data_IF_775613676801
#
_entry.id   IF_775613676801
#
_cell.length_a   1.000
_cell.length_b   1.000
_cell.length_c   1.000
_cell.angle_alpha   90.00
_cell.angle_beta   90.00
_cell.angle_gamma   90.00
#
_symmetry.space_group_name_H-M   'P 1'
#
loop_
_entity.id
_entity.type
_entity.pdbx_description
1 polymer ?
#
# COMPACT_ATOMS: atom_id res chain seq x y z
N UNK A 1 40.16 -2.16 2.74
CA UNK A 1 38.54 -2.52 1.87
C UNK A 1 37.36 -1.82 2.42
N UNK A 2 36.77 -0.69 1.46
CA UNK A 2 35.84 -0.16 1.89
C UNK A 2 34.62 -0.69 2.20
N UNK A 3 33.74 -0.78 3.86
CA UNK A 3 32.57 -1.27 4.19
C UNK A 3 31.27 -0.46 2.83
N UNK A 4 30.31 -1.58 2.46
CA UNK A 4 29.38 -0.73 1.82
C UNK A 4 28.52 -0.27 2.36
N UNK A 5 28.51 0.59 2.92
CA UNK A 5 26.88 0.90 4.16
C UNK A 5 25.50 0.53 3.25
N UNK A 6 24.93 -0.34 3.78
CA UNK A 6 23.73 -0.54 3.30
C UNK A 6 23.05 0.09 3.79
N UNK A 7 23.01 1.22 2.84
CA UNK A 7 21.94 2.47 2.31
C UNK A 7 20.32 2.10 2.49
N UNK A 8 19.83 1.62 3.83
CA UNK A 8 18.34 1.53 4.13
C UNK A 8 17.45 2.73 3.27
N UNK A 9 17.87 2.72 2.05
CA UNK A 9 17.13 3.43 0.93
C UNK A 9 15.69 2.84 0.91
N UNK A 10 15.07 3.15 1.27
CA UNK A 10 13.32 2.94 1.08
C UNK A 10 13.24 2.95 -0.46
N UNK A 11 12.91 1.24 -1.57
CA UNK A 11 12.43 1.29 -2.81
C UNK A 11 11.87 2.61 -3.22
N UNK A 12 12.35 3.60 -4.04
CA UNK A 12 11.45 4.54 -4.75
C UNK A 12 10.12 4.10 -5.36
N UNK A 13 9.87 3.94 -4.72
CA UNK A 13 8.33 3.51 -4.60
C UNK A 13 7.44 4.66 -5.63
N UNK A 14 6.88 4.90 -6.65
CA UNK A 14 5.84 5.55 -7.62
C UNK A 14 4.87 5.63 -6.73
N UNK A 15 3.59 6.67 -6.88
CA UNK A 15 2.24 6.74 -6.27
C UNK A 15 1.80 5.86 -6.50
N UNK A 16 1.30 5.46 -7.80
CA UNK A 16 0.69 4.11 -8.51
C UNK A 16 1.41 3.03 -8.21
N UNK A 17 2.24 3.04 -7.85
CA UNK A 17 3.02 1.48 -7.04
C UNK A 17 2.34 1.42 -5.31
N UNK A 18 2.69 2.41 -4.72
CA UNK A 18 2.10 2.56 -3.40
C UNK A 18 0.74 2.14 -3.22
N UNK A 19 -0.54 2.54 -3.95
CA UNK A 19 -1.56 2.75 -4.64
C UNK A 19 -2.18 1.24 -4.63
N UNK A 20 -1.63 0.55 -5.31
CA UNK A 20 -1.67 -0.68 -5.97
C UNK A 20 -1.43 -1.76 -4.67
N UNK A 21 0.16 -1.07 -3.53
CA UNK A 21 0.24 -2.02 -2.79
C UNK A 21 -1.07 -1.95 -1.85
N UNK A 22 -1.24 -1.08 -1.50
CA UNK A 22 -2.53 -0.83 -0.42
C UNK A 22 -3.72 -1.40 -1.31
N UNK A 23 -4.28 -1.22 -2.40
CA UNK A 23 -5.14 -2.08 -2.47
C UNK A 23 -4.62 -3.95 -2.84
N UNK A 24 -3.66 -3.80 -3.02
CA UNK A 24 -3.52 -5.77 -2.75
C UNK A 24 -3.78 -6.11 -1.13
N UNK A 25 -3.26 -4.96 -0.03
CA UNK A 25 -3.62 -5.40 0.98
C UNK A 25 -4.42 -5.95 1.16
N UNK A 26 -5.96 -4.76 0.93
CA UNK A 26 -7.16 -4.80 0.89
C UNK A 26 -7.82 -5.88 0.22
N UNK A 27 -7.05 -6.50 -0.64
CA UNK A 27 -7.73 -7.80 -1.22
C UNK A 27 -7.48 -9.42 -0.56
N UNK A 28 -6.64 -9.20 0.38
CA UNK A 28 -5.96 -10.29 0.71
C UNK A 28 -5.95 -10.16 2.40
N UNK A 29 -6.68 -9.19 2.51
CA UNK A 29 -7.23 -8.83 4.10
C UNK A 29 -8.25 -9.59 4.26
N UNK A 30 -9.41 -9.73 2.98
CA UNK A 30 -10.73 -9.92 2.93
C UNK A 30 -10.51 -11.86 2.96
N UNK A 31 -9.43 -12.17 2.90
CA UNK A 31 -8.89 -13.83 3.10
C UNK A 31 -7.96 -13.94 1.77
N UNK A 32 -7.89 -14.94 2.00
CA UNK A 32 -6.37 -15.87 0.96
C UNK A 32 -7.36 -15.75 -0.85
N UNK A 33 -6.27 -15.35 -1.43
CA UNK A 33 -6.98 -14.98 -2.63
C UNK A 33 -5.81 -15.72 -3.99
N UNK A 34 -6.17 -16.24 -4.98
CA UNK A 34 -5.73 -16.89 -6.04
C UNK A 34 -4.70 -15.90 -6.93
N UNK A 35 -3.85 -15.74 -7.64
CA UNK A 35 -2.75 -14.71 -7.90
C UNK A 35 -3.18 -14.43 -9.27
N UNK A 36 -4.24 -15.04 -10.05
CA UNK A 36 -4.48 -14.76 -11.52
C UNK A 36 -6.05 -13.83 -10.67
N UNK A 37 -6.67 -13.79 -9.56
CA UNK A 37 -7.38 -13.12 -8.66
C UNK A 37 -6.80 -11.57 -8.77
N UNK A 38 -5.95 -11.65 -7.79
CA UNK A 38 -5.16 -10.38 -7.70
C UNK A 38 -4.63 -9.42 -8.76
N UNK A 39 -3.88 -10.71 -9.55
CA UNK A 39 -3.47 -10.38 -10.95
C UNK A 39 -4.37 -9.19 -11.73
N UNK A 40 -5.83 -10.11 -12.13
CA UNK A 40 -6.48 -9.76 -12.66
C UNK A 40 -7.40 -8.32 -11.76
N UNK A 41 -7.58 -8.09 -10.62
CA UNK A 41 -8.31 -7.05 -9.64
C UNK A 41 -7.08 -5.99 -9.63
N UNK A 42 -5.78 -5.70 -10.03
CA UNK A 42 -5.05 -5.19 -9.81
C UNK A 42 -4.36 -4.57 -11.29
N UNK A 43 -4.62 -5.10 -12.34
CA UNK A 43 -4.17 -5.26 -13.60
C UNK A 43 -2.64 -4.85 -13.43
N UNK A 44 -2.22 -6.06 -13.58
CA UNK A 44 -0.96 -6.89 -13.13
C UNK A 44 -0.36 -8.17 -14.21
N UNK A 45 0.68 -7.82 -14.90
CA UNK A 45 1.34 -8.84 -15.42
C UNK A 45 2.07 -9.81 -14.55
N UNK A 46 2.23 -10.54 -14.71
CA UNK A 46 3.33 -11.45 -13.37
C UNK A 46 4.58 -11.33 -12.92
N UNK A 47 5.05 -10.45 -13.89
CA UNK A 47 6.39 -9.78 -13.40
C UNK A 47 5.93 -8.62 -12.50
N UNK A 48 5.00 -7.48 -12.58
CA UNK A 48 4.10 -6.90 -11.78
C UNK A 48 3.70 -7.16 -10.65
N UNK A 49 3.38 -8.54 -10.84
CA UNK A 49 2.35 -8.99 -9.24
C UNK A 49 3.81 -9.88 -8.45
N UNK A 50 5.15 -10.20 -8.97
CA UNK A 50 5.97 -10.72 -7.90
C UNK A 50 6.73 -9.79 -7.54
N UNK A 51 6.97 -8.46 -8.44
CA UNK A 51 7.86 -7.19 -8.05
C UNK A 51 6.48 -6.65 -6.91
N UNK A 52 5.17 -6.72 -6.71
CA UNK A 52 5.06 -6.07 -5.89
C UNK A 52 4.77 -6.89 -4.63
N UNK A 53 5.03 -8.37 -4.89
CA UNK A 53 5.08 -8.64 -3.33
C UNK A 53 6.58 -8.73 -3.06
N UNK A 54 7.42 -8.52 -3.70
CA UNK A 54 8.79 -8.13 -3.19
C UNK A 54 8.88 -6.69 -2.72
N UNK A 55 8.31 -5.87 -3.28
CA UNK A 55 8.32 -4.67 -2.61
C UNK A 55 7.27 -5.07 -0.96
N UNK A 56 6.71 -5.57 -0.90
CA UNK A 56 5.83 -5.60 0.30
C UNK A 56 6.16 -6.48 1.49
N UNK A 57 7.64 -7.45 0.99
CA UNK A 57 8.48 -8.20 1.76
C UNK A 57 9.90 -7.35 2.26
N UNK A 58 10.37 -6.00 0.95
CA UNK A 58 11.16 -5.19 1.52
C UNK A 58 10.45 -4.58 2.82
N UNK A 59 9.49 -4.13 2.22
CA UNK A 59 8.59 -3.06 3.80
C UNK A 59 8.28 -3.87 5.05
N UNK A 60 8.87 -5.10 4.89
CA UNK A 60 8.54 -5.93 6.24
C UNK A 60 6.91 -6.46 6.31
N UNK A 61 6.08 -6.26 5.51
CA UNK A 61 4.70 -6.58 5.16
C UNK A 61 4.45 -8.51 4.56
N UNK A 62 4.89 -9.45 5.18
CA UNK A 62 4.40 -10.54 4.79
C UNK A 62 3.41 -10.99 4.13
N UNK A 63 3.52 -11.34 3.02
CA UNK A 63 2.69 -12.22 2.57
C UNK A 63 2.81 -13.88 2.45
N UNK A 64 1.78 -14.75 3.08
CA UNK A 64 2.10 -15.63 2.45
C UNK A 64 1.52 -16.77 1.74
N UNK A 65 2.08 -17.87 1.62
CA UNK A 65 1.34 -18.92 0.15
C UNK A 65 0.80 -19.73 1.17
N UNK A 66 -0.51 -20.58 0.72
CA UNK A 66 -1.01 -21.31 1.67
C UNK A 66 -0.81 -22.54 0.58
N UNK A 67 -1.05 -24.32 1.10
CA UNK A 67 -1.13 -25.47 0.08
C UNK A 67 -1.51 -25.07 -1.27
N UNK A 68 -3.05 -24.39 -1.09
CA UNK A 68 -3.87 -24.18 -2.41
C UNK A 68 -3.46 -23.32 -3.29
N UNK A 69 -1.83 -22.34 -3.33
CA UNK A 69 -1.32 -21.62 -3.92
C UNK A 69 -2.01 -20.17 -3.85
N UNK A 70 -2.90 -19.77 -2.68
CA UNK A 70 -3.15 -18.81 -2.35
C UNK A 70 -2.78 -18.18 -1.42
N UNK A 71 -2.71 -16.66 -1.68
CA UNK A 71 -2.06 -15.56 -0.70
C UNK A 71 -2.55 -14.82 -0.13
N UNK A 72 -2.05 -14.84 1.91
CA UNK A 72 -2.85 -14.55 2.36
C UNK A 72 -2.22 -12.97 3.01
N UNK A 73 -2.80 -11.77 3.65
CA UNK A 73 -2.07 -11.39 4.45
C UNK A 73 -1.49 -12.62 6.05
N UNK A 74 -0.45 -12.21 6.41
CA UNK A 74 0.10 -12.69 7.91
C UNK A 74 0.22 -11.47 8.91
N UNK A 75 -0.37 -11.66 9.76
CA UNK A 75 -0.73 -10.71 10.51
C UNK A 75 -2.28 -9.75 10.27
N UNK A 76 -2.79 -8.43 10.69
CA UNK A 76 -3.84 -7.85 10.63
C UNK A 76 -3.32 -6.52 9.17
N UNK A 77 -4.44 -5.87 8.80
CA UNK A 77 -4.15 -5.14 8.05
C UNK A 77 -3.58 -3.53 8.45
N UNK A 78 -3.46 -3.52 9.92
CA UNK A 78 -3.00 -2.21 10.50
C UNK A 78 -1.90 -2.39 10.79
N UNK A 79 -1.69 -3.61 10.80
CA UNK A 79 -0.12 -3.67 11.41
C UNK A 79 0.85 -3.61 9.40
N UNK A 80 0.23 -3.98 8.61
CA UNK A 80 0.64 -3.96 7.37
C UNK A 80 0.32 -2.62 6.79
N UNK A 81 -0.44 -1.48 7.11
CA UNK A 81 -0.37 0.00 6.88
C UNK A 81 0.75 0.97 8.05
N UNK A 82 1.42 0.15 9.19
CA UNK A 82 2.04 0.73 9.75
C UNK A 82 3.54 1.05 9.10
N UNK A 83 3.36 -0.04 8.00
CA UNK A 83 4.93 -0.14 6.84
C UNK A 83 4.77 0.37 6.00
N UNK A 84 3.22 0.35 5.14
CA UNK A 84 3.43 0.82 4.07
C UNK A 84 3.18 2.27 4.02
N UNK A 85 4.29 3.06 3.46
CA UNK A 85 4.41 4.52 3.09
C UNK A 85 3.10 5.35 2.09
N UNK A 86 3.09 5.82 2.97
CA UNK A 86 1.70 7.10 2.46
C UNK A 86 2.05 7.96 1.29
N UNK A 87 1.95 7.98 -0.18
CA UNK A 87 2.55 8.25 -1.07
C UNK A 87 2.30 9.71 -1.23
N UNK A 88 3.00 10.85 -0.98
CA UNK A 88 3.23 12.32 -0.52
C UNK A 88 1.60 12.56 -1.35
N UNK A 89 0.83 13.34 -0.66
CA UNK A 89 -0.40 13.64 -0.35
C UNK A 89 -0.41 15.60 -1.17
N UNK A 90 0.83 15.97 -1.42
CA UNK A 90 0.83 17.51 -1.85
C UNK A 90 0.26 18.13 -0.73
N UNK A 91 1.17 17.93 0.20
CA UNK A 91 0.58 18.95 1.05
C UNK A 91 1.48 19.98 1.36
N UNK A 92 1.12 21.21 1.20
CA UNK A 92 2.24 22.51 1.32
C UNK A 92 2.44 22.26 2.94
N UNK A 93 3.12 23.62 3.69
CA UNK A 93 3.55 23.66 4.58
C UNK A 93 2.65 24.13 5.35
N UNK A 94 1.61 25.20 4.89
CA UNK A 94 0.46 25.56 5.73
C UNK A 94 -0.41 24.17 5.81
N UNK A 95 -0.29 23.08 5.30
CA UNK A 95 -1.44 21.62 5.23
C UNK A 95 -0.30 21.23 6.83
N UNK A 96 0.89 21.11 6.79
CA UNK A 96 1.81 20.27 7.41
C UNK A 96 1.25 21.06 9.25
N UNK A 97 1.03 22.53 9.48
CA UNK A 97 0.93 23.37 10.34
C UNK A 97 -0.25 22.89 10.59
N UNK A 98 -1.24 23.42 9.80
CA UNK A 98 -2.67 22.43 10.35
C UNK A 98 -2.98 21.31 10.93
N UNK A 99 -2.09 20.15 10.34
CA UNK A 99 -2.17 18.70 10.83
C UNK A 99 -1.87 18.79 12.01
N UNK A 100 -0.72 19.84 12.63
CA UNK A 100 0.18 19.07 13.20
C UNK A 100 -0.69 20.10 15.15
N UNK A 101 -1.69 20.69 14.76
CA UNK A 101 -3.20 21.50 15.71
C UNK A 101 -3.93 20.39 15.41
N UNK A 102 -4.03 19.59 14.83
CA UNK A 102 -5.25 18.49 15.23
C UNK A 102 -6.52 18.74 14.87
N UNK A 103 -7.20 19.63 14.22
CA UNK A 103 -7.97 19.73 13.49
C UNK A 103 -8.25 20.93 12.48
N UNK A 104 -8.07 20.79 10.68
CA UNK A 104 -8.17 22.01 10.25
C UNK A 104 -8.88 21.40 8.68
N UNK A 105 -8.56 22.36 7.41
CA UNK A 105 -9.21 22.04 6.39
C UNK A 105 -8.05 20.43 6.09
N UNK A 106 -6.87 21.08 6.55
CA UNK A 106 -5.80 19.96 5.91
C UNK A 106 -6.09 19.02 6.54
N UNK A 107 -6.93 18.29 7.54
CA UNK A 107 -7.14 17.12 7.78
C UNK A 107 -8.42 16.41 6.76
N UNK A 108 -9.26 17.81 6.61
CA UNK A 108 -10.42 16.97 5.72
C UNK A 108 -9.82 16.79 3.79
N UNK A 109 -8.64 17.15 3.82
CA UNK A 109 -8.30 17.51 2.02
C UNK A 109 -7.14 15.78 2.63
N UNK A 110 -6.64 15.40 3.65
CA UNK A 110 -6.22 14.30 4.00
C UNK A 110 -7.10 13.10 3.89
N UNK A 111 -8.33 13.13 4.71
CA UNK A 111 -9.46 12.23 4.68
C UNK A 111 -10.34 12.28 3.05
N UNK A 112 -10.40 13.22 2.31
CA UNK A 112 -11.09 13.46 0.85
C UNK A 112 -10.05 12.38 -0.28
N UNK A 113 -8.75 12.74 0.38
CA UNK A 113 -7.21 11.70 -0.72
C UNK A 113 -7.40 10.35 0.19
N UNK A 114 -7.93 10.22 1.33
CA UNK A 114 -7.67 8.72 1.73
C UNK A 114 -8.81 7.43 0.96
N UNK A 115 -10.31 8.46 1.27
CA UNK A 115 -11.27 7.55 0.42
C UNK A 115 -11.40 7.64 -1.03
N UNK A 116 -10.43 8.37 -1.81
CA UNK A 116 -10.36 8.40 -3.12
C UNK A 116 -9.19 7.52 -3.65
N UNK A 117 -8.52 6.93 -2.41
CA UNK A 117 -7.54 5.95 -3.06
C UNK A 117 -8.17 4.45 -2.71
N UNK A 118 -8.79 4.65 -1.33
CA UNK A 118 -10.07 3.64 -0.74
C UNK A 118 -10.79 3.15 -2.21
N UNK A 119 -11.24 3.94 -3.22
CA UNK A 119 -12.30 3.75 -3.78
C UNK A 119 -13.86 3.24 -3.71
N UNK A 120 -14.01 4.53 -3.13
CA UNK A 120 -15.53 4.02 -2.61
C UNK A 120 -16.03 3.41 -4.31
N UNK A 121 -16.27 2.05 -4.87
CA UNK A 121 -16.86 1.54 -6.27
C UNK A 121 -18.46 1.77 -5.48
N UNK A 122 -19.21 3.05 -5.55
CA UNK A 122 -20.42 3.00 -5.33
C UNK A 122 -20.93 3.55 -6.65
N UNK A 123 -20.46 2.51 -8.17
CA UNK A 123 -21.25 2.42 -8.81
C UNK A 123 -22.43 1.83 -8.59
N UNK A 124 -23.74 2.06 -7.70
CA UNK A 124 -25.31 1.25 -7.78
C UNK A 124 -25.76 2.26 -8.44
N UNK A 125 -26.19 2.13 -9.52
CA UNK A 125 -27.41 1.25 -10.20
C UNK A 125 -28.42 2.02 -9.79
#
# INVERSE_FOLDING_TARGET
MKRKGTSTARPSLTRGRLIRLFRFLKLVEKGPQKREQIMKRLHLDIRGFYRDLEALRELKIPIEIGEDHRYALKGTLEEALSHLPFPDPQLTFSDVADLAQGSGPAHEKLRKQWEAMLGERGEKG
#
